data_IF_046354233709
#
_entry.id   IF_046354233709
#
_cell.length_a   1.000
_cell.length_b   1.000
_cell.length_c   1.000
_cell.angle_alpha   90.00
_cell.angle_beta   90.00
_cell.angle_gamma   90.00
#
_symmetry.space_group_name_H-M   'P 1'
#
loop_
_entity.id
_entity.type
_entity.pdbx_description
1 polymer ?
#
# COMPACT_ATOMS: atom_id res chain seq x y z
N UNK A 1 12.26 -8.43 -2.56
CA UNK A 1 10.81 -8.95 -3.25
C UNK A 1 10.13 -7.87 -3.72
N UNK A 2 8.87 -6.96 -3.26
CA UNK A 2 7.96 -6.55 -3.58
C UNK A 2 8.51 -4.95 -4.70
N UNK A 3 9.83 -4.65 -4.99
CA UNK A 3 10.70 -4.02 -5.20
C UNK A 3 11.34 -4.36 -6.53
N UNK A 4 11.39 -5.52 -6.30
CA UNK A 4 11.84 -6.60 -7.24
C UNK A 4 10.62 -7.01 -8.55
N UNK A 5 9.94 -7.11 -8.19
CA UNK A 5 8.60 -7.26 -8.05
C UNK A 5 7.95 -6.62 -8.97
N UNK A 6 7.71 -5.11 -8.65
CA UNK A 6 7.61 -4.00 -9.33
C UNK A 6 8.14 -3.38 -10.68
N UNK A 7 9.73 -3.81 -10.56
CA UNK A 7 10.72 -3.77 -11.54
C UNK A 7 10.46 -4.41 -12.51
N UNK A 8 10.25 -5.54 -12.16
CA UNK A 8 9.93 -6.83 -13.61
C UNK A 8 8.52 -6.85 -14.52
N UNK A 9 7.33 -6.02 -13.95
CA UNK A 9 6.82 -5.86 -14.01
C UNK A 9 6.33 -4.07 -14.72
N UNK A 10 7.56 -3.37 -14.99
CA UNK A 10 7.54 -2.22 -14.71
C UNK A 10 6.81 -1.39 -14.29
N UNK A 11 6.78 -1.35 -13.53
CA UNK A 11 5.67 -0.69 -12.16
C UNK A 11 6.84 0.51 -11.42
N UNK A 12 6.85 1.82 -11.46
CA UNK A 12 7.17 2.91 -10.91
C UNK A 12 7.04 2.70 -9.04
N UNK A 13 7.90 2.65 -8.44
CA UNK A 13 7.22 2.88 -6.82
C UNK A 13 7.61 4.16 -6.18
N UNK A 14 6.47 4.19 -4.83
CA UNK A 14 6.76 5.46 -4.52
C UNK A 14 6.63 4.39 -2.90
N UNK A 15 7.13 5.80 -1.60
CA UNK A 15 7.02 5.46 -0.51
C UNK A 15 6.25 6.77 0.07
N UNK A 16 5.11 5.96 0.93
CA UNK A 16 4.40 6.84 1.45
C UNK A 16 4.43 6.55 3.28
N UNK A 17 4.84 7.47 4.09
CA UNK A 17 4.86 7.54 5.60
C UNK A 17 6.04 7.87 5.67
N UNK A 18 6.53 8.70 6.67
CA UNK A 18 7.87 9.35 6.87
C UNK A 18 9.34 8.38 7.51
N UNK A 19 8.48 7.06 7.88
CA UNK A 19 9.13 5.63 8.82
C UNK A 19 9.83 4.89 7.67
N UNK A 20 8.66 4.82 6.69
CA UNK A 20 9.41 4.38 5.33
C UNK A 20 9.87 4.90 4.25
N UNK A 21 9.56 6.15 4.03
CA UNK A 21 10.70 7.04 2.94
C UNK A 21 12.00 7.49 3.96
N UNK A 22 12.24 7.13 5.22
CA UNK A 22 13.49 7.17 5.93
C UNK A 22 14.14 5.78 5.71
N UNK A 23 13.51 5.00 6.03
CA UNK A 23 14.36 3.37 6.27
C UNK A 23 14.53 3.48 4.58
N UNK A 24 13.91 3.58 3.54
CA UNK A 24 14.32 2.93 2.36
C UNK A 24 15.64 3.99 2.34
N UNK A 25 15.67 5.13 1.71
CA UNK A 25 16.85 5.71 1.67
C UNK A 25 17.82 5.62 2.28
N UNK A 26 18.00 5.13 3.67
CA UNK A 26 18.85 4.35 4.40
C UNK A 26 19.52 3.47 3.71
N UNK A 27 18.28 2.15 3.68
CA UNK A 27 19.09 1.08 3.27
C UNK A 27 19.33 1.13 1.54
N UNK A 28 19.09 2.04 0.66
CA UNK A 28 19.12 2.44 -0.66
C UNK A 28 20.84 3.06 -0.44
N UNK A 29 21.50 4.01 0.50
CA UNK A 29 22.42 4.78 0.72
C UNK A 29 23.51 3.61 1.05
N UNK A 30 23.38 2.35 2.01
CA UNK A 30 23.70 1.01 2.62
C UNK A 30 23.92 -0.34 1.70
N UNK A 31 23.13 -0.20 0.39
CA UNK A 31 23.23 -0.63 -0.48
C UNK A 31 22.43 -2.13 -0.48
N UNK A 32 21.50 -2.17 0.75
CA UNK A 32 20.81 -3.14 1.25
C UNK A 32 19.36 -2.72 -0.22
N UNK A 33 19.31 -1.90 -0.36
CA UNK A 33 17.72 -1.88 -1.16
C UNK A 33 18.40 -0.81 -2.50
N UNK A 34 18.30 -2.36 -3.77
CA UNK A 34 18.33 -1.49 -4.83
C UNK A 34 17.09 -0.92 -5.67
N UNK A 35 17.22 -0.09 -6.06
CA UNK A 35 15.76 0.70 -6.90
C UNK A 35 16.63 2.30 -7.53
N UNK A 36 16.18 1.70 -8.57
CA UNK A 36 16.89 2.31 -9.87
C UNK A 36 16.45 3.92 -9.53
N UNK A 37 17.24 5.07 -9.56
CA UNK A 37 16.10 6.58 -9.25
C UNK A 37 15.32 6.65 -10.28
N UNK A 38 15.36 6.26 -11.51
CA UNK A 38 13.86 6.60 -12.55
C UNK A 38 12.76 5.39 -12.44
N UNK A 39 13.08 4.82 -11.40
CA UNK A 39 12.16 3.97 -10.88
C UNK A 39 11.73 3.94 -9.45
N UNK A 40 12.06 5.17 -9.37
CA UNK A 40 11.49 5.67 -7.57
C UNK A 40 10.61 6.99 -7.98
N UNK A 41 9.87 7.36 -7.76
CA UNK A 41 8.62 8.35 -7.99
C UNK A 41 8.14 9.31 -6.71
N UNK A 42 8.36 10.53 -6.54
CA UNK A 42 7.62 10.37 -5.57
C UNK A 42 6.32 10.41 -5.28
N UNK A 43 5.24 10.48 -4.00
CA UNK A 43 4.09 10.33 -3.74
C UNK A 43 3.36 11.23 -5.22
N UNK A 44 3.61 12.68 -4.89
CA UNK A 44 2.99 14.11 -5.81
C UNK A 44 2.60 13.78 -7.02
N UNK A 45 4.01 12.38 -7.30
CA UNK A 45 3.99 12.21 -8.89
C UNK A 45 3.31 11.54 -9.58
N UNK A 46 2.48 10.34 -8.60
CA UNK A 46 1.79 8.93 -8.41
C UNK A 46 0.98 9.36 -9.66
N UNK A 47 -0.23 10.82 -9.80
CA UNK A 47 -1.11 11.16 -10.73
C UNK A 47 -0.64 10.95 -12.16
N UNK A 48 1.11 10.91 -12.16
CA UNK A 48 1.47 11.49 -13.94
C UNK A 48 1.77 10.04 -14.94
N UNK A 49 1.03 9.24 -13.88
CA UNK A 49 1.35 7.69 -14.31
C UNK A 49 0.02 6.95 -14.76
N UNK A 50 -0.46 5.90 -15.21
CA UNK A 50 -1.64 4.72 -15.03
C UNK A 50 -1.55 4.42 -14.00
N UNK A 51 -2.67 3.85 -12.97
CA UNK A 51 -2.98 3.33 -12.07
C UNK A 51 -1.91 1.95 -11.86
N UNK A 52 -1.98 1.09 -12.99
CA UNK A 52 -1.24 -0.24 -13.13
C UNK A 52 0.09 -0.35 -13.35
N UNK A 53 0.51 1.01 -13.42
CA UNK A 53 2.43 1.00 -13.38
C UNK A 53 2.69 1.96 -12.23
N UNK A 54 1.72 2.21 -11.35
CA UNK A 54 2.36 2.05 -9.87
C UNK A 54 2.40 1.29 -8.59
N UNK A 55 3.39 1.30 -7.73
CA UNK A 55 3.45 0.47 -6.86
C UNK A 55 3.40 1.56 -5.34
N UNK A 56 2.58 1.43 -4.53
CA UNK A 56 2.72 2.18 -3.77
C UNK A 56 3.30 0.94 -2.50
N UNK A 57 4.09 1.67 -1.52
CA UNK A 57 4.91 1.12 -0.52
C UNK A 57 4.50 2.08 0.78
N UNK A 58 3.74 1.56 1.36
CA UNK A 58 3.11 2.51 2.97
C UNK A 58 3.01 1.85 4.17
N UNK A 59 3.11 2.49 5.25
CA UNK A 59 3.04 1.88 6.76
C UNK A 59 1.69 1.80 6.94
N UNK A 60 1.25 1.42 7.84
CA UNK A 60 -0.25 1.52 9.14
C UNK A 60 -0.44 -0.18 8.56
N UNK A 61 -0.23 -1.31 8.29
CA UNK A 61 -0.47 -2.50 8.34
C UNK A 61 -1.40 -3.18 9.74
N UNK A 62 -1.31 -2.48 10.62
CA UNK A 62 -2.16 -2.18 11.86
C UNK A 62 -3.15 -1.79 12.21
N UNK A 63 -3.83 -0.82 11.14
CA UNK A 63 -4.87 -0.33 11.42
C UNK A 63 -4.85 0.87 12.27
N UNK A 64 -3.66 1.79 12.84
CA UNK A 64 -3.20 2.95 13.76
C UNK A 64 -3.79 4.41 12.93
N UNK A 65 -4.51 5.09 13.64
CA UNK A 65 -5.47 5.95 13.55
C UNK A 65 -4.71 6.87 12.36
N UNK A 66 -3.59 7.49 12.92
CA UNK A 66 -2.11 7.88 12.24
C UNK A 66 -1.66 7.52 10.89
N UNK A 67 -1.68 6.32 10.92
CA UNK A 67 -0.87 5.58 9.66
C UNK A 67 -1.06 6.20 8.44
N UNK A 68 0.03 6.08 7.45
CA UNK A 68 -0.33 6.41 5.94
C UNK A 68 -1.48 5.46 5.16
N UNK A 69 -1.71 4.21 5.75
CA UNK A 69 -2.86 3.23 5.02
C UNK A 69 -4.31 3.71 5.42
N UNK A 70 -3.91 3.95 6.96
CA UNK A 70 -5.52 4.52 7.69
C UNK A 70 -5.69 5.96 7.06
N UNK A 71 -5.18 6.95 7.02
CA UNK A 71 -5.37 8.41 6.16
C UNK A 71 -6.34 8.14 4.72
N UNK A 72 -4.86 7.06 3.97
CA UNK A 72 -5.42 6.78 2.35
C UNK A 72 -7.09 5.95 3.18
N UNK A 73 -7.25 5.40 3.57
CA UNK A 73 -8.57 4.46 3.79
C UNK A 73 -9.99 5.63 4.04
N UNK A 74 -9.45 6.29 4.88
CA UNK A 74 -10.53 7.68 5.00
C UNK A 74 -10.14 8.79 4.18
N UNK A 75 -9.65 8.83 2.98
CA UNK A 75 -9.63 9.80 2.44
C UNK A 75 -9.29 11.22 2.86
N UNK A 76 -8.28 10.70 4.16
CA UNK A 76 -8.04 12.13 4.58
C UNK A 76 -6.17 12.19 4.52
N UNK A 77 -5.31 11.43 3.12
CA UNK A 77 -4.16 11.41 3.04
C UNK A 77 -4.21 12.72 1.98
N UNK A 78 -3.34 13.42 2.10
CA UNK A 78 -3.25 14.23 0.82
C UNK A 78 -3.12 14.47 -0.40
N UNK A 79 -2.32 13.53 -0.70
CA UNK A 79 -1.90 13.36 -2.24
C UNK A 79 -2.34 11.46 -2.53
N UNK A 80 -3.07 10.85 -1.77
CA UNK A 80 -3.38 9.26 -2.51
C UNK A 80 -4.62 9.08 -2.28
N UNK A 81 -5.56 9.15 -2.81
CA UNK A 81 -6.71 8.45 -2.97
C UNK A 81 -7.46 6.70 -3.50
N UNK A 82 -7.93 6.00 -2.57
CA UNK A 82 -8.20 4.68 -2.73
C UNK A 82 -9.80 5.30 -3.98
N UNK A 83 -9.31 4.31 -5.44
CA UNK A 83 -9.94 4.32 -6.50
C UNK A 83 -10.83 2.81 -6.00
N UNK A 84 -11.98 2.62 -6.94
CA UNK A 84 -12.73 1.16 -7.56
C UNK A 84 -11.90 0.68 -8.16
N UNK A 85 -11.60 -0.45 -7.54
CA UNK A 85 -10.20 -1.78 -8.24
C UNK A 85 -9.29 -1.49 -8.24
N UNK A 86 -8.53 -0.56 -6.88
CA UNK A 86 -7.02 -0.58 -6.68
C UNK A 86 -7.47 -2.06 -5.59
N UNK A 87 -6.02 -2.53 -5.60
CA UNK A 87 -5.88 -3.77 -5.42
C UNK A 87 -4.66 -3.18 -3.68
N UNK A 88 -4.99 -3.28 -2.22
CA UNK A 88 -4.62 -3.06 -1.01
C UNK A 88 -4.02 -4.45 -0.59
N UNK A 89 -2.40 -4.16 -0.64
CA UNK A 89 -2.06 -5.84 0.34
C UNK A 89 -1.62 -5.56 1.42
N UNK A 90 -2.22 -5.99 2.51
CA UNK A 90 -1.90 -6.03 4.19
C UNK A 90 -1.15 -7.17 4.47
N UNK A 91 0.48 -7.23 4.10
CA UNK A 91 1.70 -8.06 4.09
C UNK A 91 2.08 -7.78 5.72
N UNK A 92 1.12 -7.85 6.55
CA UNK A 92 1.50 -8.63 8.01
C UNK A 92 0.45 -9.23 9.28
N UNK A 93 1.49 -9.86 9.48
CA UNK A 93 0.71 -10.34 10.74
C UNK A 93 -0.28 -9.18 12.17
N UNK A 94 -1.68 -9.66 11.98
CA UNK A 94 -2.39 -8.86 13.31
C UNK A 94 -1.12 -9.11 14.55
N UNK A 95 -1.14 -7.75 15.03
CA UNK A 95 -0.49 -8.07 16.62
C UNK A 95 -2.10 -7.62 17.87
N UNK A 96 -2.00 -8.68 18.37
CA UNK A 96 -3.02 -9.66 18.97
C UNK A 96 -3.67 -7.76 20.24
N UNK A 97 -4.53 -7.66 20.05
CA UNK A 97 -5.40 -6.60 20.23
C UNK A 97 -5.41 -5.64 19.33
N UNK A 98 -5.02 -5.71 18.18
CA UNK A 98 -5.66 -4.58 17.20
C UNK A 98 -6.30 -5.01 15.35
N UNK A 99 -6.93 -6.22 16.22
CA UNK A 99 -7.56 -7.04 15.17
C UNK A 99 -8.81 -6.02 14.90
N UNK A 100 -9.62 -5.30 15.77
CA UNK A 100 -10.77 -4.51 15.71
C UNK A 100 -10.27 -3.02 15.12
N UNK A 101 -8.92 -2.58 14.69
CA UNK A 101 -8.04 -1.74 14.20
C UNK A 101 -7.95 -2.19 12.81
N UNK A 102 -7.60 -3.38 12.65
CA UNK A 102 -7.63 -3.28 11.49
C UNK A 102 -8.77 -4.01 10.42
N UNK A 103 -9.56 -4.51 11.19
CA UNK A 103 -10.51 -4.79 10.36
C UNK A 103 -11.38 -3.36 9.98
N UNK A 104 -11.79 -2.67 10.74
CA UNK A 104 -12.53 -1.22 10.36
C UNK A 104 -11.13 -0.34 9.17
N UNK A 105 -10.38 -0.56 9.10
CA UNK A 105 -9.46 -0.24 7.93
C UNK A 105 -9.63 -0.92 6.61
N UNK A 106 -9.85 -2.06 6.75
CA UNK A 106 -10.10 -3.56 6.18
C UNK A 106 -11.93 -3.00 5.56
N UNK A 107 -12.64 -2.29 6.24
CA UNK A 107 -14.30 -2.12 5.79
C UNK A 107 -14.03 -0.81 5.05
N UNK A 108 -13.48 -0.03 5.75
CA UNK A 108 -13.13 1.60 4.92
C UNK A 108 -12.57 1.48 3.62
N UNK A 109 -11.75 -0.02 3.31
CA UNK A 109 -11.23 0.10 1.92
C UNK A 109 -12.20 -0.87 1.30
N UNK A 110 -12.59 -1.29 1.47
CA UNK A 110 -14.04 -2.31 0.27
C UNK A 110 -14.85 -1.16 0.78
N UNK A 111 -15.47 -0.49 1.74
CA UNK A 111 -16.20 0.30 1.27
C UNK A 111 -16.30 1.31 -0.07
N UNK A 112 -14.87 1.93 -0.42
CA UNK A 112 -14.38 2.41 -1.53
C UNK A 112 -14.08 1.58 -3.03
N UNK A 113 -14.37 0.22 -2.91
CA UNK A 113 -14.34 -0.86 -3.94
C UNK A 113 -12.94 -0.83 -3.53
N UNK A 114 -12.37 -0.54 -3.23
CA UNK A 114 -10.85 -1.52 -3.18
C UNK A 114 -10.88 -3.09 -3.18
N UNK A 115 -10.20 -4.05 -3.69
CA UNK A 115 -9.65 -5.17 -3.66
C UNK A 115 -8.57 -5.22 -2.40
N UNK A 116 -9.21 -6.10 -1.20
CA UNK A 116 -7.89 -6.37 0.02
C UNK A 116 -7.43 -7.47 -0.10
N UNK A 117 -6.26 -8.09 0.15
CA UNK A 117 -5.40 -9.33 0.18
C UNK A 117 -5.11 -9.05 1.87
N UNK A 118 -5.43 -9.36 2.73
CA UNK A 118 -5.03 -9.37 4.19
C UNK A 118 -5.17 -11.17 4.43
N UNK A 119 -4.08 -11.55 5.22
CA UNK A 119 -4.04 -13.24 5.53
C UNK A 119 -3.99 -14.32 4.22
N UNK A 120 -3.25 -15.57 4.41
CA UNK A 120 -3.15 -15.80 3.43
C UNK A 120 -4.44 -16.51 2.56
N UNK A 121 -5.57 -16.42 3.63
CA UNK A 121 -6.79 -16.84 2.78
C UNK A 121 -7.77 -15.31 1.91
N UNK A 122 -7.55 -16.16 0.99
CA UNK A 122 -8.74 -15.04 0.02
C UNK A 122 -10.07 -14.67 0.74
N UNK A 123 -10.41 -13.81 1.38
CA UNK A 123 -12.13 -13.97 2.13
C UNK A 123 -12.70 -14.15 0.85
N UNK A 124 -13.85 -15.04 0.91
CA UNK A 124 -14.77 -15.98 0.14
C UNK A 124 -15.74 -14.70 -0.46
N UNK A 125 -15.65 -13.15 -0.06
CA UNK A 125 -16.55 -12.33 -0.28
C UNK A 125 -17.19 -12.14 -1.84
N UNK A 126 -16.59 -12.82 -2.76
CA UNK A 126 -16.21 -12.87 -4.17
C UNK A 126 -16.94 -14.15 -4.69
N UNK A 127 -17.55 -15.11 -4.31
CA UNK A 127 -18.28 -15.78 -4.91
C UNK A 127 -20.05 -15.31 -5.26
N UNK A 128 -19.84 -14.69 -6.73
CA UNK A 128 -20.95 -14.57 -7.33
C UNK A 128 -21.16 -13.60 -8.20
N UNK A 129 -20.25 -14.44 -9.36
CA UNK A 129 -20.44 -13.47 -11.07
C UNK A 129 -19.94 -14.69 -11.56
N UNK A 130 -20.79 -15.87 -11.42
CA UNK A 130 -21.12 -16.66 -12.66
C UNK A 130 -21.97 -17.72 -12.68
#
# INVERSE_FOLDING_TARGET
MIINSSLIYGRKVAFSGRSMEKNSSIAMELGYMQLPEDQLISVDDIHKYSPDRVTIITTGSQGEPMSALSRIAHSSHKKITVEKGDLVIISASPIPGNEKLISKLIDELFKKGAEVIYNARRSPCFRSRL
#
